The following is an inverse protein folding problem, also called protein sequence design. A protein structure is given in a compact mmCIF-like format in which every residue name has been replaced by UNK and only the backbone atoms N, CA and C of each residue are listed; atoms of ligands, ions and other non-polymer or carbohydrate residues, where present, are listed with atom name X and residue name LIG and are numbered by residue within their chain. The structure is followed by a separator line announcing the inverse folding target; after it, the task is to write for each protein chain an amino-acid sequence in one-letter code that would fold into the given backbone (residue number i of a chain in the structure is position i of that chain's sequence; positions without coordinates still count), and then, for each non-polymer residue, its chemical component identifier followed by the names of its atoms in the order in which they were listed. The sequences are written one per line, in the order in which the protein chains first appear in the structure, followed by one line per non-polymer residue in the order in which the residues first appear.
data_IF_097136880053
#
_entry.id   IF_097136880053
#
_cell.length_a   1.000
_cell.length_b   1.000
_cell.length_c   1.000
_cell.angle_alpha   90.00
_cell.angle_beta   90.00
_cell.angle_gamma   90.00
#
_symmetry.space_group_name_H-M   'P 1'
#
loop_
_entity.id
_entity.type
_entity.pdbx_description
1 polymer ?
#
# COMPACT_ATOMS: atom_id res chain seq x y z
N UNK A 1 -36.33 24.21 -18.59
CA UNK A 1 -34.85 23.30 -18.62
C UNK A 1 -34.13 24.16 -18.23
N UNK A 2 -33.12 23.91 -17.10
CA UNK A 2 -32.23 24.01 -15.81
C UNK A 2 -30.85 24.86 -16.63
N UNK A 3 -30.87 26.17 -16.53
CA UNK A 3 -29.16 26.38 -16.99
C UNK A 3 -28.21 26.05 -16.23
N UNK A 4 -26.97 24.92 -16.79
CA UNK A 4 -25.55 25.08 -16.11
C UNK A 4 -25.24 26.34 -15.58
N UNK A 5 -25.44 26.06 -14.36
CA UNK A 5 -24.72 27.21 -13.54
C UNK A 5 -23.07 27.60 -13.64
N UNK A 6 -22.52 28.02 -14.21
CA UNK A 6 -21.18 28.23 -14.55
C UNK A 6 -20.16 28.96 -13.66
N UNK A 7 -20.29 27.98 -12.91
CA UNK A 7 -19.61 28.21 -11.16
C UNK A 7 -18.63 28.62 -11.45
N UNK A 8 -17.93 29.94 -11.58
CA UNK A 8 -16.50 30.39 -11.91
C UNK A 8 -15.63 29.19 -11.23
N UNK A 9 -14.47 28.75 -11.72
CA UNK A 9 -13.54 27.84 -10.64
C UNK A 9 -13.05 28.34 -10.11
N UNK A 10 -13.18 27.48 -8.99
CA UNK A 10 -12.88 28.06 -7.75
C UNK A 10 -11.35 28.90 -7.60
N UNK A 11 -11.69 30.33 -6.99
CA UNK A 11 -9.91 30.84 -6.84
C UNK A 11 -9.30 30.38 -6.42
N UNK A 12 -7.64 30.05 -6.91
CA UNK A 12 -6.94 29.95 -6.15
C UNK A 12 -6.57 30.60 -4.66
N UNK A 13 -6.38 29.59 -3.78
CA UNK A 13 -5.72 31.06 -2.34
C UNK A 13 -4.85 31.95 -2.56
N UNK A 14 -4.07 31.63 -3.74
CA UNK A 14 -2.73 32.37 -3.60
C UNK A 14 -3.12 33.82 -4.66
N UNK A 15 -4.54 33.63 -5.00
CA UNK A 15 -5.11 35.30 -5.81
C UNK A 15 -5.31 35.69 -5.38
N UNK A 16 -5.76 36.05 -3.88
CA UNK A 16 -5.84 37.03 -2.46
C UNK A 16 -4.58 37.93 -2.79
N UNK A 17 -3.64 37.14 -2.92
CA UNK A 17 -2.16 37.47 -2.56
C UNK A 17 -1.74 39.46 -3.44
N UNK A 18 -1.57 40.32 -2.69
CA UNK A 18 -1.32 41.77 -3.22
C UNK A 18 -0.29 41.60 -4.19
N UNK A 19 0.80 40.90 -4.15
CA UNK A 19 1.63 40.51 -5.16
C UNK A 19 1.29 39.91 -6.31
N UNK A 20 0.05 38.98 -6.16
CA UNK A 20 -0.24 38.20 -7.49
C UNK A 20 -1.12 39.53 -7.82
N UNK A 21 -1.75 40.73 -7.40
CA UNK A 21 -2.96 41.30 -7.93
C UNK A 21 -2.63 42.26 -8.89
N UNK A 22 -1.09 42.74 -8.54
CA UNK A 22 0.09 43.67 -9.33
C UNK A 22 0.55 43.01 -10.95
N UNK A 23 0.90 41.91 -10.77
CA UNK A 23 0.99 41.34 -12.26
C UNK A 23 0.14 41.66 -13.49
N UNK A 24 1.07 41.97 -14.30
CA UNK A 24 0.05 42.09 -16.06
C UNK A 24 -0.65 41.31 -16.00
N UNK A 25 -1.53 40.81 -16.84
CA UNK A 25 -2.59 39.97 -17.12
C UNK A 25 -2.17 38.93 -17.69
N UNK A 26 -1.14 38.86 -18.98
CA UNK A 26 -0.22 37.53 -19.52
C UNK A 26 0.20 36.58 -18.11
N UNK A 27 1.06 37.62 -17.52
CA UNK A 27 1.56 36.96 -16.15
C UNK A 27 0.93 36.12 -15.46
N UNK A 28 -0.57 36.83 -14.93
CA UNK A 28 -1.29 36.07 -14.46
C UNK A 28 -1.78 34.94 -15.06
N UNK A 29 -1.92 35.27 -16.02
CA UNK A 29 -2.49 33.57 -16.83
C UNK A 29 -1.82 32.37 -16.62
N UNK A 30 -0.32 33.00 -16.91
CA UNK A 30 0.86 32.19 -17.01
C UNK A 30 0.90 31.71 -15.61
N UNK A 31 0.94 32.05 -14.53
CA UNK A 31 1.06 31.50 -13.03
C UNK A 31 -0.30 31.05 -12.61
N UNK A 32 -1.32 30.97 -13.08
CA UNK A 32 -2.61 30.23 -13.03
C UNK A 32 -2.72 28.73 -13.31
N UNK A 33 -2.13 29.17 -15.16
CA UNK A 33 -2.04 27.50 -15.64
C UNK A 33 -0.51 27.10 -14.85
N UNK A 34 0.39 27.19 -14.18
CA UNK A 34 1.19 26.92 -13.43
C UNK A 34 0.85 26.39 -12.26
N UNK A 35 -0.04 26.75 -11.46
CA UNK A 35 -0.76 26.38 -10.45
C UNK A 35 -1.86 25.23 -10.89
N UNK A 36 -2.55 25.04 -11.80
CA UNK A 36 -3.15 23.98 -12.33
C UNK A 36 -2.34 23.21 -12.79
N UNK A 37 -0.85 23.25 -13.13
CA UNK A 37 -0.19 21.78 -13.23
C UNK A 37 0.19 21.22 -12.39
N UNK A 38 0.27 22.27 -11.18
CA UNK A 38 1.14 21.51 -9.75
C UNK A 38 0.08 21.34 -9.26
N UNK A 39 -1.31 21.36 -8.83
CA UNK A 39 -2.74 20.55 -8.68
C UNK A 39 -3.12 19.39 -9.35
N UNK A 40 -2.88 19.16 -10.53
CA UNK A 40 -2.71 18.16 -11.25
C UNK A 40 -1.36 17.22 -10.83
N UNK A 41 -0.30 17.52 -10.86
CA UNK A 41 0.51 16.79 -10.30
C UNK A 41 0.34 16.40 -8.68
N UNK A 42 0.09 17.10 -8.30
CA UNK A 42 -0.52 16.80 -6.85
C UNK A 42 -1.53 15.65 -6.66
N UNK A 43 -2.57 15.65 -6.76
CA UNK A 43 -3.61 14.78 -7.28
C UNK A 43 -2.68 13.42 -8.55
N UNK A 44 -1.83 13.39 -9.29
CA UNK A 44 -0.97 12.38 -9.76
C UNK A 44 -0.41 11.82 -8.93
N UNK A 45 0.09 12.52 -7.31
CA UNK A 45 1.08 11.62 -6.78
C UNK A 45 0.53 11.36 -5.48
N UNK A 46 -1.00 11.83 -5.21
CA UNK A 46 -1.78 11.08 -4.22
C UNK A 46 -2.38 9.78 -4.74
N UNK A 47 -2.52 10.11 -6.02
CA UNK A 47 -3.14 8.42 -6.81
C UNK A 47 -2.07 7.52 -7.04
N UNK A 48 -1.27 8.42 -7.50
CA UNK A 48 0.08 7.05 -7.21
C UNK A 48 0.30 6.61 -5.73
N UNK A 49 0.09 6.95 -4.92
CA UNK A 49 0.90 7.11 -3.73
C UNK A 49 -0.34 5.74 -3.03
N UNK A 50 -2.05 6.12 -3.41
CA UNK A 50 -3.13 5.49 -3.45
C UNK A 50 -2.57 3.88 -4.02
N UNK A 51 -2.33 4.12 -5.08
CA UNK A 51 -2.25 2.70 -5.88
C UNK A 51 -0.95 1.84 -5.12
N UNK A 52 0.18 2.51 -5.09
CA UNK A 52 1.29 1.90 -4.05
C UNK A 52 0.92 1.06 -2.98
N UNK A 53 -0.02 1.98 -1.92
CA UNK A 53 -0.75 1.62 -0.74
C UNK A 53 -1.25 -0.14 -0.74
N UNK A 54 -2.66 0.19 -2.16
CA UNK A 54 -3.05 -1.10 -2.65
C UNK A 54 -2.49 -1.99 -2.95
N UNK A 55 -1.35 -2.25 -3.65
CA UNK A 55 -0.46 -2.86 -4.18
C UNK A 55 0.18 -3.81 -2.55
N UNK A 56 0.88 -3.06 -1.83
CA UNK A 56 1.15 -3.29 -0.98
C UNK A 56 -0.09 -4.30 -0.07
N UNK A 57 -0.74 -3.58 0.09
CA UNK A 57 -2.13 -4.84 1.04
C UNK A 57 -2.44 -5.87 0.03
N UNK A 58 -2.23 -5.90 -1.43
CA UNK A 58 -2.25 -6.94 -1.88
C UNK A 58 -1.45 -8.06 -2.33
N UNK A 59 -0.36 -7.49 -2.08
CA UNK A 59 0.96 -8.30 -1.63
C UNK A 59 0.79 -9.20 -0.77
N UNK A 60 0.73 -8.36 0.30
CA UNK A 60 0.47 -8.98 2.16
C UNK A 60 -0.80 -9.84 2.31
N UNK A 61 -1.44 -9.59 1.29
CA UNK A 61 -2.94 -10.61 1.50
C UNK A 61 -2.72 -11.62 0.91
N UNK A 62 -2.27 -11.71 -0.37
CA UNK A 62 -1.76 -12.92 -1.12
C UNK A 62 -0.44 -13.66 -0.47
N UNK A 63 0.13 -13.21 0.11
CA UNK A 63 1.16 -14.04 0.65
C UNK A 63 1.02 -14.71 1.57
N UNK A 64 -0.07 -14.12 2.40
CA UNK A 64 -0.16 -15.02 4.42
C UNK A 64 -1.43 -15.72 3.68
N UNK A 65 -2.58 -15.45 2.70
CA UNK A 65 -3.77 -16.01 2.35
C UNK A 65 -3.82 -16.90 1.56
N UNK A 66 -2.60 -16.80 0.44
CA UNK A 66 -2.12 -17.62 -0.26
C UNK A 66 -1.14 -18.73 0.37
N UNK A 67 -0.17 -18.54 1.55
CA UNK A 67 -0.06 -19.98 1.96
C UNK A 67 -0.28 -20.50 2.98
N UNK A 68 -1.92 -20.09 3.28
CA UNK A 68 -2.39 -20.50 4.40
C UNK A 68 -3.47 -21.51 3.56
N UNK A 69 -3.73 -21.06 2.30
CA UNK A 69 -4.59 -21.70 1.63
C UNK A 69 -4.03 -23.08 0.95
N UNK A 70 -2.94 -23.13 0.86
CA UNK A 70 -1.68 -24.30 0.48
C UNK A 70 -2.00 -25.19 1.61
N UNK A 71 -1.54 -25.06 2.50
CA UNK A 71 -1.28 -25.63 3.92
C UNK A 71 -1.86 -26.00 4.70
N UNK A 72 -3.51 -25.34 4.51
CA UNK A 72 -4.66 -26.04 5.82
C UNK A 72 -6.09 -26.33 5.04
N UNK A 73 -6.03 -26.39 3.60
CA UNK A 73 -7.41 -26.84 3.01
C UNK A 73 -8.36 -26.46 3.22
N UNK A 74 -8.84 -25.19 3.08
CA UNK A 74 -10.27 -24.32 3.20
C UNK A 74 -11.00 -24.49 4.15
N UNK A 75 -10.72 -24.20 5.28
CA UNK A 75 -11.18 -23.40 6.64
C UNK A 75 -11.25 -21.94 5.99
N UNK A 76 -12.83 -21.59 6.31
CA UNK A 76 -13.20 -19.81 5.79
C UNK A 76 -12.78 -19.02 6.70
N UNK A 77 -13.07 -19.48 7.84
CA UNK A 77 -12.63 -19.22 9.07
C UNK A 77 -11.37 -18.52 9.30
N UNK A 78 -10.58 -19.31 9.22
CA UNK A 78 -9.18 -19.13 9.36
C UNK A 78 -8.31 -18.58 7.68
N UNK A 79 -9.18 -18.56 6.21
CA UNK A 79 -8.56 -18.02 5.30
C UNK A 79 -9.04 -16.09 5.40
N UNK A 80 -10.50 -16.10 6.41
CA UNK A 80 -10.83 -14.52 6.56
C UNK A 80 -9.38 -14.07 7.73
N UNK A 81 -9.24 -14.80 8.64
CA UNK A 81 -8.24 -14.64 9.51
C UNK A 81 -6.40 -13.92 9.29
N UNK A 82 -6.43 -14.88 8.06
CA UNK A 82 -5.12 -14.89 7.54
C UNK A 82 -5.41 -13.99 6.29
N UNK A 83 -6.65 -13.61 5.56
CA UNK A 83 -6.18 -12.16 4.84
C UNK A 83 -6.16 -11.07 5.40
N UNK A 84 -7.08 -10.82 6.89
CA UNK A 84 -6.96 -9.77 7.98
C UNK A 84 -5.24 -9.02 8.40
N UNK A 85 -4.63 -10.67 8.94
CA UNK A 85 -3.05 -10.79 9.08
C UNK A 85 -2.64 -9.90 7.88
N UNK A 86 -3.01 -10.37 6.56
CA UNK A 86 -1.86 -10.42 5.34
C UNK A 86 -2.22 -9.04 4.97
N UNK A 87 -3.49 -8.36 5.04
CA UNK A 87 -3.73 -6.64 4.96
C UNK A 87 -2.99 -6.02 5.74
N UNK A 88 -2.91 -6.20 7.39
CA UNK A 88 -2.20 -5.31 8.40
C UNK A 88 -0.48 -5.56 7.83
N UNK A 89 -0.51 -6.79 7.28
CA UNK A 89 1.56 -6.88 6.66
C UNK A 89 1.83 -6.18 5.53
N UNK A 90 0.89 -5.99 4.99
CA UNK A 90 0.56 -4.99 3.54
C UNK A 90 0.97 -3.59 4.05
N UNK A 91 0.19 -2.93 4.88
CA UNK A 91 -0.23 -2.02 5.54
C UNK A 91 0.99 -1.31 6.40
N UNK A 92 1.71 -2.28 7.06
CA UNK A 92 2.89 -2.28 7.42
C UNK A 92 4.31 -1.32 6.84
N UNK A 93 4.28 -2.78 5.42
CA UNK A 93 5.15 -2.67 4.00
C UNK A 93 5.10 -1.27 3.59
N UNK A 94 3.68 -1.23 3.74
CA UNK A 94 3.53 0.25 2.51
C UNK A 94 4.07 1.53 3.64
N UNK A 95 4.19 1.39 4.76
CA UNK A 95 4.73 2.46 5.76
C UNK A 95 5.97 2.34 6.17
N UNK A 96 6.31 1.30 5.96
CA UNK A 96 8.18 1.20 6.43
C UNK A 96 8.83 1.14 4.75
N UNK A 97 8.27 0.97 3.88
CA UNK A 97 8.92 0.86 2.40
C UNK A 97 8.78 -0.88 1.76
N UNK A 98 8.84 -1.22 1.30
CA UNK A 98 7.97 -3.05 1.01
C UNK A 98 9.77 -3.28 0.03
N UNK A 99 10.78 -3.92 1.50
CA UNK A 99 11.84 -4.50 0.27
C UNK A 99 13.37 -3.60 1.70
N UNK A 100 12.73 -3.02 2.56
CA UNK A 100 13.43 -2.88 3.99
C UNK A 100 13.83 -3.84 4.50
N UNK A 101 15.15 -4.06 5.34
CA UNK A 101 15.95 -5.15 6.13
C UNK A 101 14.51 -5.91 7.23
N UNK A 102 13.31 -4.84 7.73
CA UNK A 102 12.87 -5.25 8.53
C UNK A 102 10.89 -6.01 7.70
N UNK A 103 11.10 -6.28 6.53
CA UNK A 103 9.95 -6.39 5.70
C UNK A 103 9.89 -8.05 6.19
N UNK A 104 11.12 -8.90 5.90
CA UNK A 104 10.43 -10.19 6.67
C UNK A 104 10.27 -10.33 7.64
N UNK A 105 10.60 -9.67 8.67
CA UNK A 105 9.81 -9.88 10.46
C UNK A 105 8.94 -9.51 10.48
N UNK A 106 8.29 -8.45 9.80
CA UNK A 106 7.25 -7.94 9.27
C UNK A 106 5.94 -8.96 8.98
N UNK A 107 6.26 -9.71 8.65
CA UNK A 107 5.68 -10.76 7.44
C UNK A 107 5.75 -11.98 8.53
N UNK A 108 6.68 -12.45 8.75
CA UNK A 108 7.44 -13.71 9.45
C UNK A 108 6.61 -13.73 10.99
N UNK A 109 6.89 -12.43 12.25
CA UNK A 109 5.88 -12.32 13.32
C UNK A 109 4.81 -13.14 13.62
N UNK A 110 3.54 -12.05 12.54
CA UNK A 110 2.04 -12.29 12.33
C UNK A 110 2.03 -13.80 11.86
N UNK A 111 2.74 -14.42 10.48
CA UNK A 111 2.59 -15.77 10.40
C UNK A 111 2.65 -16.43 11.57
N UNK A 112 3.96 -16.59 12.27
CA UNK A 112 4.28 -17.46 13.24
C UNK A 112 3.31 -16.94 14.51
N UNK A 113 3.17 -16.05 14.57
CA UNK A 113 1.74 -16.20 15.80
C UNK A 113 0.24 -16.80 15.24
N UNK A 114 0.16 -16.42 14.10
CA UNK A 114 -1.24 -16.92 13.45
C UNK A 114 -1.17 -18.35 13.40
N UNK A 115 0.03 -19.36 13.26
CA UNK A 115 0.43 -20.99 13.41
C UNK A 115 0.36 -21.06 15.03
N UNK A 116 1.06 -20.43 15.99
CA UNK A 116 1.02 -20.52 17.27
C UNK A 116 -0.73 -20.62 17.99
N UNK A 117 -1.57 -19.32 17.16
CA UNK A 117 -2.60 -19.39 18.27
C UNK A 117 -3.57 -20.73 17.49
N UNK A 118 -3.11 -21.61 16.06
CA UNK A 118 -3.83 -22.23 16.20
C UNK A 118 -3.46 -23.96 16.21
N UNK A 119 -2.39 -23.78 16.99
CA UNK A 119 -1.64 -25.00 17.49
C UNK A 119 -2.03 -25.07 19.00
N UNK A 120 -2.38 -23.69 19.55
CA UNK A 120 -2.75 -23.44 21.03
C UNK A 120 -4.15 -24.18 20.49
N UNK A 121 -4.93 -24.49 19.95
CA UNK A 121 -6.48 -24.36 19.88
C UNK A 121 -6.62 -26.20 19.20
N UNK A 122 -4.93 -26.73 19.57
CA UNK A 122 -5.33 -28.27 19.47
C UNK A 122 -5.13 -28.87 17.47
N UNK A 123 -5.72 -27.81 16.96
CA UNK A 123 -5.90 -28.16 15.14
C UNK A 123 -4.54 -28.20 14.19
N UNK A 124 -3.25 -28.28 14.75
CA UNK A 124 -2.51 -27.95 13.89
C UNK A 124 -1.02 -29.46 14.10
N UNK A 125 -1.31 -29.87 12.90
CA UNK A 125 -0.10 -30.88 12.31
C UNK A 125 1.45 -30.56 12.66
N UNK A 126 2.31 -31.63 12.86
CA UNK A 126 3.98 -31.17 12.57
C UNK A 126 4.28 -30.09 11.29
N UNK A 127 3.42 -29.98 10.54
CA UNK A 127 3.54 -29.60 9.24
C UNK A 127 3.76 -28.19 9.77
N UNK A 128 3.49 -27.22 10.46
CA UNK A 128 3.33 -26.08 10.76
C UNK A 128 5.02 -25.29 10.88
N UNK A 129 5.64 -26.19 11.53
CA UNK A 129 6.85 -25.74 12.10
C UNK A 129 8.00 -26.07 10.15
N UNK A 130 7.54 -27.01 10.11
CA UNK A 130 8.14 -27.16 8.53
C UNK A 130 7.51 -25.80 7.38
N UNK A 131 6.56 -25.61 7.43
CA UNK A 131 5.99 -24.84 6.77
C UNK A 131 6.53 -23.19 7.03
N UNK A 132 6.06 -23.35 8.42
CA UNK A 132 6.77 -21.90 9.22
C UNK A 132 8.48 -21.31 8.60
N UNK A 133 9.42 -22.31 8.45
CA UNK A 133 10.65 -22.11 8.07
C UNK A 133 10.65 -22.17 6.63
N UNK A 134 9.86 -22.80 5.69
CA UNK A 134 9.49 -22.40 4.52
C UNK A 134 8.89 -21.06 4.13
N UNK A 135 8.20 -20.55 4.70
CA UNK A 135 7.68 -19.66 4.67
C UNK A 135 8.36 -17.82 5.30
N UNK A 136 9.75 -18.23 5.82
CA UNK A 136 10.68 -17.56 6.20
C UNK A 136 11.62 -17.68 4.81
N UNK A 137 12.09 -18.90 4.42
CA UNK A 137 13.20 -18.97 3.71
C UNK A 137 11.87 -18.13 2.07
N UNK A 138 11.19 -18.09 1.79
CA UNK A 138 9.98 -17.61 1.11
C UNK A 138 9.82 -15.72 0.94
N UNK A 139 9.47 -15.61 1.95
CA UNK A 139 9.89 -13.81 2.55
C UNK A 139 11.19 -13.67 2.14
N UNK A 140 12.20 -14.25 2.48
CA UNK A 140 13.55 -13.83 2.41
C UNK A 140 13.73 -13.61 1.26
N UNK A 141 13.91 -14.62 -0.10
CA UNK A 141 13.56 -14.66 -1.25
C UNK A 141 12.88 -13.67 -1.87
N UNK A 142 11.69 -13.03 -1.66
CA UNK A 142 10.92 -11.79 -1.67
C UNK A 142 11.23 -10.82 -1.40
N UNK A 143 12.25 -10.72 -0.41
CA UNK A 143 12.96 -9.14 0.06
C UNK A 143 14.27 -8.73 -0.91
N UNK A 144 14.43 -10.30 -1.39
CA UNK A 144 15.81 -10.26 -2.63
C UNK A 144 15.43 -9.66 -4.01
N UNK A 145 14.51 -9.94 -4.22
CA UNK A 145 13.98 -9.60 -5.21
C UNK A 145 13.07 -8.55 -5.01
N UNK A 146 12.40 -7.88 -4.69
CA UNK A 146 12.33 -6.58 -4.23
C UNK A 146 13.32 -5.51 -3.87
N UNK A 147 14.44 -5.97 -3.39
CA UNK A 147 15.37 -4.85 -3.02
C UNK A 147 16.07 -4.93 -4.59
N UNK A 148 16.40 -6.05 -5.67
CA UNK A 148 16.85 -5.83 -6.89
C UNK A 148 16.22 -5.12 -7.68
N UNK A 149 14.78 -5.10 -7.78
CA UNK A 149 14.19 -4.25 -8.53
C UNK A 149 13.96 -3.29 -7.95
N UNK A 150 14.23 -2.57 -6.96
CA UNK A 150 14.34 -0.92 -6.48
C UNK A 150 15.59 -0.58 -6.87
N UNK A 151 17.22 -0.82 -7.61
CA UNK A 151 18.30 -0.81 -8.21
C UNK A 151 17.93 -0.14 -9.53
N UNK A 152 17.06 -1.09 -10.27
CA UNK A 152 16.56 -1.05 -11.50
C UNK A 152 15.40 0.50 -11.58
N UNK A 153 15.22 0.38 -10.86
CA UNK A 153 14.54 2.28 -10.67
C UNK A 153 14.68 3.06 -10.59
#
# INVERSE_FOLDING_TARGET
MPRASTSNPPRHPREGDPAFRRLPDEVKREVRAGWAADAAQELGIAELEKLRRRRAWLEGALLIAGTELLLKAFAPLHLGVALGVGLGVGEAWWRTGAGQMLTPLIATVPYLALQLAWLALGIGQPSALLFGAAFIAFTSSYLGVRREQRIGE
#
